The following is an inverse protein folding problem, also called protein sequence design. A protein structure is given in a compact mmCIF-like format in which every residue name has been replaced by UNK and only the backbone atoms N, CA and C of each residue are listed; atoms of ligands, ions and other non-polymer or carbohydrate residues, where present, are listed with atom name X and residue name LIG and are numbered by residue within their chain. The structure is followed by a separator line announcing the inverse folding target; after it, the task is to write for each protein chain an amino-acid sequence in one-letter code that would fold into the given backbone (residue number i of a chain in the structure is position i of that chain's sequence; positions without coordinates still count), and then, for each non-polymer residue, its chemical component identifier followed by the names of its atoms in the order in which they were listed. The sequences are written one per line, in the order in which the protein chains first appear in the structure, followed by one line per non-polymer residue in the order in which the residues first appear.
data_IF_216062322959
#
_entry.id   IF_216062322959
#
_cell.length_a   1.000
_cell.length_b   1.000
_cell.length_c   1.000
_cell.angle_alpha   90.00
_cell.angle_beta   90.00
_cell.angle_gamma   90.00
#
_symmetry.space_group_name_H-M   'P 1'
#
loop_
_entity.id
_entity.type
_entity.pdbx_description
1 polymer ?
#
# COMPACT_ATOMS: atom_id res chain seq x y z
N UNK A 1 16.20 -5.96 8.63
CA UNK A 1 14.53 -5.49 8.87
C UNK A 1 14.06 -6.01 7.75
N UNK A 2 12.78 -6.51 7.69
CA UNK A 2 11.86 -6.97 6.20
C UNK A 2 11.00 -6.37 5.79
N UNK A 3 10.76 -5.63 4.77
CA UNK A 3 10.12 -4.15 4.07
C UNK A 3 9.26 -5.04 3.18
N UNK A 4 8.38 -4.25 2.46
CA UNK A 4 7.34 -4.53 1.81
C UNK A 4 7.05 -3.57 0.65
N UNK A 5 6.47 -3.77 -0.41
CA UNK A 5 6.19 -2.95 -1.75
C UNK A 5 5.02 -3.42 -2.36
N UNK A 6 4.40 -3.23 -2.63
CA UNK A 6 2.87 -3.58 -3.25
C UNK A 6 2.76 -2.88 -4.77
N UNK A 7 2.57 -4.09 -5.63
CA UNK A 7 2.51 -3.23 -7.17
C UNK A 7 1.84 -4.66 -7.93
N UNK A 8 1.16 -3.64 -9.31
CA UNK A 8 0.70 -5.05 -10.41
C UNK A 8 2.05 -5.03 -11.46
N UNK A 9 3.05 -4.46 -11.15
CA UNK A 9 4.30 -5.13 -11.33
C UNK A 9 5.06 -6.32 -11.72
N UNK A 10 4.95 -7.13 -12.84
CA UNK A 10 5.72 -8.38 -12.49
C UNK A 10 7.18 -7.97 -12.98
N UNK A 11 7.81 -9.50 -12.62
CA UNK A 11 9.57 -9.55 -13.23
C UNK A 11 10.09 -8.07 -12.62
N UNK A 12 10.15 -7.44 -11.62
CA UNK A 12 10.81 -6.31 -10.83
C UNK A 12 11.70 -7.04 -10.15
N UNK A 13 12.93 -7.00 -10.26
CA UNK A 13 14.50 -7.55 -9.40
C UNK A 13 14.80 -6.13 -8.58
N UNK A 14 14.33 -4.84 -9.11
CA UNK A 14 14.61 -4.05 -8.16
C UNK A 14 13.56 -2.83 -7.90
N UNK A 15 13.36 -2.24 -6.95
CA UNK A 15 12.77 -0.75 -6.75
C UNK A 15 13.45 0.07 -7.17
N UNK A 16 12.47 1.20 -7.89
CA UNK A 16 13.77 2.57 -8.29
C UNK A 16 12.71 3.46 -7.47
N UNK A 17 13.24 4.44 -7.18
CA UNK A 17 12.83 5.82 -6.74
C UNK A 17 11.91 6.33 -7.91
N UNK A 18 10.40 6.72 -7.45
CA UNK A 18 9.47 7.43 -8.24
C UNK A 18 8.36 7.90 -7.61
N UNK A 19 8.02 8.99 -8.36
CA UNK A 19 6.68 9.68 -7.61
C UNK A 19 5.36 8.95 -7.67
N UNK A 20 4.63 8.74 -7.19
CA UNK A 20 3.83 7.50 -6.55
C UNK A 20 2.25 8.72 -7.08
N UNK A 21 1.73 8.10 -7.81
CA UNK A 21 0.22 8.29 -8.00
C UNK A 21 -0.79 9.53 -7.44
N UNK A 22 -0.71 10.34 -7.51
CA UNK A 22 -1.20 11.49 -6.88
C UNK A 22 -0.70 12.29 -5.66
N UNK A 23 0.52 12.01 -5.26
CA UNK A 23 1.55 12.33 -4.36
C UNK A 23 1.40 13.91 -4.50
N UNK A 24 1.45 14.41 -2.96
CA UNK A 24 1.93 16.28 -3.08
C UNK A 24 3.53 16.09 -2.81
N UNK A 25 4.63 15.12 -3.06
CA UNK A 25 5.96 15.16 -2.63
C UNK A 25 6.29 15.48 -4.09
N UNK A 26 7.09 16.22 -3.79
CA UNK A 26 8.14 16.91 -4.77
C UNK A 26 9.12 15.91 -5.65
N UNK A 27 9.79 15.03 -4.22
CA UNK A 27 11.15 14.03 -4.30
C UNK A 27 10.54 12.26 -4.61
N UNK A 28 11.22 11.98 -5.74
CA UNK A 28 11.04 10.82 -6.10
C UNK A 28 11.81 9.81 -5.33
N UNK A 29 11.03 8.79 -4.62
CA UNK A 29 11.19 8.01 -3.58
C UNK A 29 11.24 6.66 -3.66
N UNK A 30 11.69 5.62 -3.25
CA UNK A 30 11.05 4.38 -2.91
C UNK A 30 10.18 4.19 -1.72
N UNK A 31 8.95 4.04 -1.81
CA UNK A 31 8.02 3.55 -0.64
C UNK A 31 8.12 2.30 0.06
N UNK A 32 8.39 2.07 0.96
CA UNK A 32 8.35 0.70 1.73
C UNK A 32 7.34 0.57 2.80
N UNK A 33 7.33 -0.36 3.33
CA UNK A 33 6.81 -0.67 4.72
C UNK A 33 6.86 -1.82 5.28
N UNK A 34 7.35 -2.05 6.74
CA UNK A 34 7.36 -3.05 7.31
C UNK A 34 5.97 -3.94 7.79
N UNK A 35 5.13 -3.39 7.25
CA UNK A 35 3.47 -4.23 7.65
C UNK A 35 3.07 -4.59 6.26
N UNK A 36 3.26 -6.11 5.87
CA UNK A 36 2.92 -6.95 4.66
C UNK A 36 1.37 -6.34 4.07
N UNK A 37 0.48 -6.32 5.16
CA UNK A 37 -1.03 -5.98 5.09
C UNK A 37 -1.01 -4.84 4.45
N UNK A 38 -0.38 -4.01 5.20
CA UNK A 38 -0.71 -2.17 3.95
C UNK A 38 0.41 -2.42 3.14
N UNK A 39 0.88 -3.51 2.72
CA UNK A 39 1.58 -3.31 1.38
C UNK A 39 0.23 -3.80 0.14
N UNK A 40 -0.60 -4.61 0.79
CA UNK A 40 -1.43 -5.09 0.00
C UNK A 40 -2.91 -3.94 -0.70
N UNK A 41 -2.31 -2.80 0.46
CA UNK A 41 -3.14 -1.53 0.04
C UNK A 41 -2.88 -0.82 -1.10
N UNK A 42 -1.57 -1.14 -1.78
CA UNK A 42 -0.58 -0.40 -3.06
C UNK A 42 -0.70 -1.01 -3.57
N UNK A 43 -1.40 -2.19 -3.83
CA UNK A 43 -1.68 -3.04 -5.38
C UNK A 43 -2.78 -2.51 -5.78
N UNK A 44 -2.63 -1.05 -6.96
CA UNK A 44 -3.73 -0.32 -7.57
C UNK A 44 -3.97 -0.36 -8.99
N UNK A 45 -5.10 -0.70 -9.36
CA UNK A 45 -5.03 -0.65 -10.88
C UNK A 45 -5.20 1.18 -11.30
N UNK A 46 -4.11 1.71 -11.49
CA UNK A 46 -4.19 3.33 -11.89
C UNK A 46 -5.11 3.77 -12.60
N UNK A 47 -5.77 2.97 -13.62
CA UNK A 47 -7.03 3.28 -13.80
C UNK A 47 -8.68 3.68 -12.83
N UNK A 48 -8.30 3.08 -11.58
CA UNK A 48 -9.53 3.54 -10.83
C UNK A 48 -9.02 4.07 -9.96
N UNK A 49 -7.98 4.92 -10.03
CA UNK A 49 -7.89 6.04 -9.64
C UNK A 49 -7.74 7.41 -9.98
N UNK A 50 -8.32 7.88 -8.92
CA UNK A 50 -9.32 9.51 -9.61
C UNK A 50 -8.92 10.81 -8.51
N UNK A 51 -9.97 11.24 -8.33
CA UNK A 51 -9.32 12.61 -7.72
C UNK A 51 -9.62 11.99 -6.14
N UNK A 52 -10.21 11.03 -6.05
CA UNK A 52 -10.44 10.02 -4.69
C UNK A 52 -9.60 8.48 -4.96
N UNK A 53 -8.74 8.76 -3.48
CA UNK A 53 -8.13 7.40 -3.29
C UNK A 53 -8.16 6.46 -2.16
N UNK A 54 -7.85 5.42 -2.21
CA UNK A 54 -7.83 4.31 -1.37
C UNK A 54 -7.54 5.03 0.48
N UNK A 55 -7.96 5.20 1.26
CA UNK A 55 -7.74 5.73 2.31
C UNK A 55 -7.34 4.25 3.59
N UNK A 56 -6.19 4.06 3.92
CA UNK A 56 -6.19 3.29 5.23
C UNK A 56 -4.97 4.19 6.34
N UNK A 57 -5.73 4.03 7.47
CA UNK A 57 -4.82 4.39 9.05
C UNK A 57 -4.46 2.99 10.18
N UNK A 58 -3.58 3.34 10.14
CA UNK A 58 -3.23 2.14 11.40
C UNK A 58 -3.30 2.98 12.86
N UNK A 59 -3.82 2.12 13.37
CA UNK A 59 -4.22 2.71 14.81
C UNK A 59 -2.91 2.68 15.32
N UNK A 60 -2.91 3.00 16.77
CA UNK A 60 -1.67 3.26 17.98
C UNK A 60 -1.48 1.61 18.44
N UNK A 61 -2.35 0.43 18.30
CA UNK A 61 -2.30 -0.35 18.28
C UNK A 61 -1.79 -1.43 17.11
N UNK A 62 -1.51 -0.90 16.12
CA UNK A 62 -0.95 -1.73 15.05
C UNK A 62 -1.95 -2.15 13.92
N UNK A 63 -3.71 -1.72 14.18
CA UNK A 63 -4.65 -2.19 13.68
C UNK A 63 -4.79 -1.49 12.27
N UNK A 64 -5.04 -1.94 11.04
CA UNK A 64 -5.22 -1.44 9.90
C UNK A 64 -7.02 -1.42 9.68
N UNK A 65 -7.16 0.16 9.35
CA UNK A 65 -8.48 0.48 9.49
C UNK A 65 -8.55 0.62 7.64
N UNK A 66 -9.70 0.55 6.65
CA UNK A 66 -9.57 1.24 5.63
C UNK A 66 -11.24 2.09 5.92
N UNK A 67 -10.68 3.13 5.19
CA UNK A 67 -12.06 4.49 4.98
C UNK A 67 -12.46 3.98 3.80
N UNK A 68 -13.69 4.13 4.07
CA UNK A 68 -14.27 3.95 2.45
C UNK A 68 -14.49 5.24 2.84
N UNK A 69 -14.31 6.22 2.07
CA UNK A 69 -14.77 7.55 1.13
C UNK A 69 -15.95 7.37 0.61
N UNK A 70 -16.93 6.61 0.14
CA UNK A 70 -17.99 6.25 -0.61
C UNK A 70 -18.12 5.09 -0.75
N UNK A 71 -19.75 4.89 -0.60
CA UNK A 71 -20.21 3.49 -0.59
C UNK A 71 -19.26 2.40 -1.26
N UNK A 72 -18.95 1.13 -0.98
CA UNK A 72 -18.41 -0.39 -1.24
C UNK A 72 -16.78 0.62 -1.82
N UNK A 73 -16.48 1.63 -1.44
CA UNK A 73 -14.98 2.11 -1.84
C UNK A 73 -13.99 0.62 -2.06
N UNK A 74 -14.05 -0.11 -1.13
CA UNK A 74 -13.08 -1.13 -0.39
C UNK A 74 -13.15 -2.40 -2.37
N UNK A 75 -14.14 -2.33 -2.37
CA UNK A 75 -14.93 -2.70 -3.61
C UNK A 75 -14.46 -2.72 -5.49
N UNK A 76 -14.80 -1.05 -5.21
CA UNK A 76 -14.35 -0.33 -6.41
C UNK A 76 -13.17 -0.29 -6.75
N UNK A 77 -12.12 -0.33 -5.44
CA UNK A 77 -10.65 -0.21 -5.63
C UNK A 77 -9.77 -1.26 -6.32
N UNK A 78 -10.57 -2.38 -4.94
CA UNK A 78 -9.69 -3.79 -5.39
C UNK A 78 -10.45 -5.14 -5.76
N UNK A 79 -11.31 -5.12 -6.18
CA UNK A 79 -12.17 -6.38 -6.90
C UNK A 79 -11.58 -6.21 -8.33
N UNK A 80 -11.12 -7.26 -8.57
CA UNK A 80 -10.68 -8.07 -9.51
C UNK A 80 -9.00 -7.46 -9.99
N UNK A 81 -8.54 -6.89 -9.31
CA UNK A 81 -6.91 -6.43 -8.95
C UNK A 81 -6.28 -7.60 -8.67
N UNK A 82 -5.12 -8.28 -9.18
CA UNK A 82 -3.74 -8.99 -8.58
C UNK A 82 -2.74 -8.29 -8.81
N UNK A 83 -1.78 -8.73 -8.05
CA UNK A 83 -0.11 -8.47 -7.94
C UNK A 83 0.38 -8.89 -7.47
N UNK A 84 1.71 -8.41 -7.03
CA UNK A 84 2.29 -8.86 -6.04
C UNK A 84 3.22 -7.95 -5.21
N UNK A 85 3.51 -8.63 -3.62
CA UNK A 85 4.22 -8.38 -2.60
C UNK A 85 5.47 -8.44 -2.75
N UNK A 86 6.67 -7.65 -3.04
CA UNK A 86 7.79 -7.60 -3.44
C UNK A 86 8.47 -7.55 -2.17
N UNK A 87 9.06 -8.03 -1.39
CA UNK A 87 9.88 -8.77 -0.65
C UNK A 87 11.56 -7.38 -0.30
N UNK A 88 11.87 -6.90 0.52
CA UNK A 88 13.12 -6.11 0.78
C UNK A 88 13.63 -6.46 2.20
N UNK A 89 14.97 -6.53 2.06
CA UNK A 89 15.13 -6.43 3.21
C UNK A 89 16.84 -5.47 3.34
N UNK A 90 17.21 -4.37 4.67
CA UNK A 90 17.55 -3.38 5.02
C UNK A 90 17.19 -2.50 5.91
N UNK A 91 18.23 -1.66 6.46
CA UNK A 91 17.64 -0.69 7.19
C UNK A 91 17.73 0.60 6.54
N UNK A 92 16.27 1.34 6.54
CA UNK A 92 15.74 1.77 5.69
C UNK A 92 14.96 2.85 6.50
N UNK A 93 15.14 4.21 6.90
CA UNK A 93 14.86 5.27 7.71
C UNK A 93 13.28 5.12 7.50
N UNK A 94 12.60 5.21 8.71
CA UNK A 94 11.18 5.24 8.55
C UNK A 94 10.98 7.16 8.25
N UNK A 95 9.92 6.86 7.47
CA UNK A 95 9.60 8.40 6.53
C UNK A 95 8.98 9.84 8.16
N UNK A 96 10.01 10.62 8.40
CA UNK A 96 9.27 11.37 9.00
C UNK A 96 7.81 12.12 8.70
N UNK A 97 7.51 12.46 7.66
CA UNK A 97 6.52 13.00 7.13
C UNK A 97 5.00 12.12 7.32
N UNK A 98 5.41 10.55 7.38
CA UNK A 98 4.12 9.84 7.44
C UNK A 98 4.05 9.30 8.57
N UNK A 99 2.32 9.32 8.86
CA UNK A 99 1.68 9.28 9.93
C UNK A 99 1.34 8.21 10.44
N UNK A 100 2.08 6.85 9.08
CA UNK A 100 2.22 5.23 9.56
C UNK A 100 3.36 4.90 9.93
N UNK A 101 3.29 4.62 10.77
CA UNK A 101 5.00 4.26 11.65
C UNK A 101 5.67 3.06 11.18
N UNK A 102 4.97 2.54 9.95
CA UNK A 102 5.56 1.27 9.12
C UNK A 102 6.22 1.90 8.19
N UNK A 103 5.89 2.94 7.55
CA UNK A 103 6.53 3.22 6.47
C UNK A 103 8.09 3.72 6.49
N UNK A 104 8.49 3.89 5.52
CA UNK A 104 10.01 3.61 5.40
C UNK A 104 10.42 4.27 3.54
N UNK A 105 11.27 5.03 3.63
CA UNK A 105 11.91 5.78 2.10
C UNK A 105 13.41 4.96 1.90
N UNK A 106 13.26 5.17 0.30
CA UNK A 106 15.04 5.00 -0.08
C UNK A 106 15.06 6.44 -0.90
N UNK A 107 15.98 7.29 -1.41
CA UNK A 107 16.08 7.78 -2.25
C UNK A 107 16.52 6.79 -3.22
N UNK A 108 17.21 5.66 -3.07
CA UNK A 108 18.16 4.63 -3.84
C UNK A 108 17.04 3.68 -4.11
N UNK A 109 18.19 3.06 -5.34
CA UNK A 109 17.45 1.86 -5.33
C UNK A 109 17.51 0.95 -4.42
N UNK A 110 16.13 0.29 -4.32
CA UNK A 110 15.85 -1.49 -3.75
C UNK A 110 16.24 -2.63 -3.73
N UNK A 111 17.03 -3.35 -3.57
CA UNK A 111 17.02 -5.05 -4.19
C UNK A 111 15.45 -5.42 -3.56
N UNK A 112 15.72 -6.24 -4.75
CA UNK A 112 14.11 -7.13 -4.50
C UNK A 112 14.95 -8.56 -4.01
N UNK A 113 14.44 -8.73 -2.73
CA UNK A 113 15.11 -10.33 -2.00
C UNK A 113 13.92 -11.66 -2.80
N UNK A 114 12.43 -11.29 -2.74
CA UNK A 114 12.06 -12.16 -2.89
C UNK A 114 10.12 -11.51 -3.74
N UNK A 115 9.38 -12.34 -4.27
CA UNK A 115 7.97 -11.76 -4.24
C UNK A 115 6.72 -12.79 -4.03
N UNK A 116 5.98 -12.43 -3.99
CA UNK A 116 4.87 -13.47 -3.91
C UNK A 116 3.53 -12.84 -4.39
N UNK A 117 2.94 -13.69 -5.30
CA UNK A 117 1.53 -13.07 -6.23
C UNK A 117 0.42 -13.48 -5.26
N UNK A 118 -0.14 -12.26 -5.67
CA UNK A 118 -1.30 -12.11 -4.76
C UNK A 118 -2.67 -11.99 -5.88
N UNK A 119 -3.27 -13.47 -6.03
CA UNK A 119 -4.11 -13.02 -7.65
C UNK A 119 -5.33 -12.66 -7.20
N UNK A 120 -6.19 -12.21 -5.94
CA UNK A 120 -6.94 -11.64 -5.49
C UNK A 120 -6.86 -10.80 -3.88
N UNK A 121 -6.83 -9.56 -4.97
CA UNK A 121 -6.61 -8.48 -3.42
C UNK A 121 -7.71 -8.00 -2.97
N UNK A 122 -8.68 -7.90 -3.23
CA UNK A 122 -10.08 -7.81 -2.85
C UNK A 122 -10.19 -8.53 -1.53
N UNK A 123 -9.98 -9.84 -1.61
CA UNK A 123 -10.24 -11.11 -1.15
C UNK A 123 -9.00 -11.19 0.25
N UNK A 124 -7.80 -10.78 0.01
CA UNK A 124 -6.64 -10.73 0.67
C UNK A 124 -6.83 -9.92 2.14
N UNK A 125 -7.23 -8.63 1.45
CA UNK A 125 -7.71 -7.23 2.17
C UNK A 125 -8.49 -8.04 3.18
N UNK A 126 -9.89 -8.62 2.80
CA UNK A 126 -10.95 -8.72 3.45
C UNK A 126 -10.24 -9.97 4.47
N UNK A 127 -9.43 -10.89 4.21
CA UNK A 127 -9.53 -11.80 5.00
C UNK A 127 -8.49 -11.25 6.48
N UNK A 128 -7.99 -10.23 6.81
CA UNK A 128 -6.94 -9.79 7.76
C UNK A 128 -7.69 -8.65 8.45
N UNK A 129 -8.82 -7.76 7.68
CA UNK A 129 -9.61 -6.65 8.52
C UNK A 129 -10.48 -6.98 9.51
N UNK A 130 -9.99 -6.47 10.82
CA UNK A 130 -11.77 -7.03 11.67
C UNK A 130 -12.46 -6.82 11.10
N UNK A 131 -13.50 -7.54 11.85
CA UNK A 131 -14.81 -7.05 11.82
C UNK A 131 -15.59 -5.28 12.19
N UNK A 132 -15.76 -4.45 11.52
CA UNK A 132 -16.43 -3.51 11.73
C UNK A 132 -15.13 -2.38 11.59
N UNK A 133 -14.17 -2.75 10.94
CA UNK A 133 -12.82 -1.57 10.65
C UNK A 133 -13.40 -1.35 9.31
N UNK A 134 -14.11 -1.78 8.48
CA UNK A 134 -14.60 -0.71 7.56
C UNK A 134 -15.26 0.41 7.92
N UNK A 135 -14.98 2.25 7.49
CA UNK A 135 -15.77 2.84 7.82
C UNK A 135 -15.83 3.52 6.73
N UNK A 136 -17.16 4.00 6.81
CA UNK A 136 -17.84 4.83 5.16
C UNK A 136 -17.77 6.79 6.11
N UNK A 137 -17.26 7.08 5.04
CA UNK A 137 -17.26 8.91 5.71
C UNK A 137 -18.19 9.17 3.59
N UNK A 138 -19.07 9.65 4.17
CA UNK A 138 -20.01 10.37 3.46
C UNK A 138 -19.21 12.35 3.38
N UNK A 139 -18.87 12.15 2.32
CA UNK A 139 -18.85 13.73 2.03
C UNK A 139 -20.19 13.97 1.96
N UNK A 140 -20.77 15.27 2.59
CA UNK A 140 -21.51 16.50 2.28
C UNK A 140 -20.86 17.80 1.52
#
# INVERSE_FOLDING_TARGET
MKFYHGSTSKGLTELRPHLPVGAHIQEPLVYLTSSKQLALHYIWDTERLGVKMPMVDIRQDGTLVFQEMFPNALEYFYKGVSGYIHHCEGDYPINPDSHVPTCATSSEVVPITGCEFIENVYEAILSYLPQGSLKHRIHI
#
